data_IF_059259441936
#
_entry.id   IF_059259441936
#
_cell.length_a   1.000
_cell.length_b   1.000
_cell.length_c   1.000
_cell.angle_alpha   90.00
_cell.angle_beta   90.00
_cell.angle_gamma   90.00
#
_symmetry.space_group_name_H-M   'P 1'
#
loop_
_entity.id
_entity.type
_entity.pdbx_description
1 polymer ?
#
# COMPACT_ATOMS: atom_id res chain seq x y z
N UNK A 1 6.69 -4.37 4.16
CA UNK A 1 5.96 -3.32 3.40
C UNK A 1 7.13 -1.89 3.75
N UNK A 2 7.01 -1.21 2.59
CA UNK A 2 7.56 0.37 2.79
C UNK A 2 7.02 1.12 3.50
N UNK A 3 7.93 2.24 4.24
CA UNK A 3 7.18 2.93 5.34
C UNK A 3 6.03 4.14 4.21
N UNK A 4 5.77 4.32 3.13
CA UNK A 4 4.72 4.40 2.19
C UNK A 4 3.60 3.71 2.03
N UNK A 5 4.06 2.47 2.14
CA UNK A 5 2.82 1.28 2.09
C UNK A 5 2.03 1.41 3.71
N UNK A 6 3.08 1.11 4.38
CA UNK A 6 2.38 1.26 5.91
C UNK A 6 1.20 2.63 6.42
N UNK A 7 1.93 3.66 6.14
CA UNK A 7 1.38 5.19 5.70
C UNK A 7 0.29 5.14 5.65
N UNK A 8 -0.33 4.81 3.68
CA UNK A 8 -1.64 4.62 3.11
C UNK A 8 -2.14 3.75 4.14
N UNK A 9 -1.76 2.45 5.06
CA UNK A 9 -2.50 1.65 5.11
C UNK A 9 -2.87 2.06 7.06
N UNK A 10 -2.38 2.94 7.51
CA UNK A 10 -2.51 3.60 8.43
C UNK A 10 -4.02 4.42 8.36
N UNK A 11 -3.79 5.91 7.35
CA UNK A 11 -4.47 6.36 6.80
C UNK A 11 -5.62 6.28 6.55
N UNK A 12 -6.10 5.02 5.51
CA UNK A 12 -7.19 4.09 5.28
C UNK A 12 -7.96 3.88 6.40
N UNK A 13 -6.84 2.74 7.86
CA UNK A 13 -7.72 3.29 9.29
C UNK A 13 -8.09 3.82 9.51
N UNK A 14 -7.50 5.25 9.74
CA UNK A 14 -8.04 6.19 10.26
C UNK A 14 -9.09 6.91 9.93
N UNK A 15 -9.16 6.89 8.46
CA UNK A 15 -10.66 7.19 7.90
C UNK A 15 -11.92 6.12 8.01
N UNK A 16 -11.14 4.91 8.37
CA UNK A 16 -12.52 3.61 8.19
C UNK A 16 -13.20 3.90 10.04
N UNK A 17 -12.10 4.19 11.13
CA UNK A 17 -12.30 4.52 12.33
C UNK A 17 -13.54 5.91 12.31
N UNK A 18 -12.75 6.92 11.72
CA UNK A 18 -13.33 8.30 11.28
C UNK A 18 -15.14 8.37 11.28
N UNK A 19 -15.40 6.85 10.20
CA UNK A 19 -16.93 6.98 9.68
C UNK A 19 -17.15 6.14 10.30
N UNK A 20 -16.79 5.01 10.92
CA UNK A 20 -17.52 3.97 12.32
C UNK A 20 -17.80 5.34 13.12
N UNK A 21 -16.91 6.12 13.70
CA UNK A 21 -17.47 7.01 14.53
C UNK A 21 -18.68 8.15 14.13
N UNK A 22 -18.39 8.15 12.61
CA UNK A 22 -19.62 9.34 12.36
C UNK A 22 -21.08 9.17 11.94
N UNK A 23 -20.55 7.58 11.76
CA UNK A 23 -21.88 6.28 11.43
C UNK A 23 -23.27 6.32 12.20
N UNK A 24 -22.20 6.35 13.74
CA UNK A 24 -22.82 6.46 14.74
C UNK A 24 -24.13 7.21 15.18
N UNK A 25 -23.27 8.88 14.31
CA UNK A 25 -24.15 10.45 14.63
C UNK A 25 -24.57 10.68 13.66
N UNK A 26 -24.52 10.21 12.40
CA UNK A 26 -25.40 10.71 11.29
C UNK A 26 -25.88 9.90 10.26
N UNK A 27 -26.39 10.40 9.82
CA UNK A 27 -26.77 9.54 8.23
C UNK A 27 -26.14 8.80 7.26
N UNK A 28 -26.00 7.79 6.53
CA UNK A 28 -25.14 7.39 5.25
C UNK A 28 -24.51 8.27 4.51
N UNK A 29 -25.71 9.08 3.95
CA UNK A 29 -25.65 10.16 3.13
C UNK A 29 -24.68 11.07 3.30
N UNK A 30 -24.59 11.40 4.81
CA UNK A 30 -23.69 12.66 5.13
C UNK A 30 -22.03 12.14 5.21
N UNK A 31 -21.87 10.70 5.72
CA UNK A 31 -21.03 10.15 6.34
C UNK A 31 -20.34 9.50 4.69
N UNK A 32 -20.85 8.49 4.50
CA UNK A 32 -20.07 7.53 2.83
C UNK A 32 -18.73 8.47 2.55
N UNK A 33 -18.80 9.74 2.41
CA UNK A 33 -17.34 10.49 1.76
C UNK A 33 -16.16 9.91 2.38
N UNK A 34 -16.55 9.32 4.07
CA UNK A 34 -15.69 9.15 4.68
C UNK A 34 -14.81 7.89 4.38
N UNK A 35 -16.16 7.05 3.85
CA UNK A 35 -16.10 5.49 3.77
C UNK A 35 -14.85 5.15 2.13
N UNK A 36 -15.32 6.29 0.78
CA UNK A 36 -14.90 6.68 0.02
C UNK A 36 -13.19 6.89 -0.19
N UNK A 37 -13.07 8.19 1.15
CA UNK A 37 -11.57 8.23 1.08
C UNK A 37 -11.02 6.94 1.37
N UNK A 38 -11.13 6.16 2.40
CA UNK A 38 -10.97 5.16 3.22
C UNK A 38 -11.15 4.00 1.87
N UNK A 39 -11.35 4.07 1.37
CA UNK A 39 -11.76 2.91 -0.19
C UNK A 39 -10.45 3.31 -1.17
N UNK A 40 -9.88 5.18 -0.98
CA UNK A 40 -9.29 5.24 -2.08
C UNK A 40 -7.42 4.93 -1.69
N UNK A 41 -7.77 5.30 -0.39
CA UNK A 41 -6.72 4.73 0.20
C UNK A 41 -6.06 3.59 0.61
N UNK A 42 -7.28 2.38 0.48
CA UNK A 42 -6.67 0.79 0.20
C UNK A 42 -6.70 0.64 -1.32
N UNK A 43 -7.44 1.29 -2.56
CA UNK A 43 -6.81 0.97 -3.71
C UNK A 43 -5.57 2.22 -3.67
N UNK A 44 -4.75 2.49 -3.56
CA UNK A 44 -3.72 3.33 -3.75
C UNK A 44 -2.76 2.36 -3.26
N UNK A 45 -3.17 1.65 -1.73
CA UNK A 45 -2.20 1.05 -0.90
C UNK A 45 -2.21 0.12 -2.39
N UNK A 46 -3.04 -0.94 -2.78
CA UNK A 46 -2.97 -2.47 -3.35
C UNK A 46 -2.37 -1.60 -4.82
N UNK A 47 -1.98 -0.73 -5.31
CA UNK A 47 -1.48 0.13 -6.55
C UNK A 47 -0.13 -0.24 -6.41
N UNK A 48 0.03 0.67 -5.35
CA UNK A 48 1.76 0.93 -5.03
C UNK A 48 2.18 -0.52 -4.29
N UNK A 49 1.31 -1.46 -3.47
CA UNK A 49 2.30 -2.55 -3.45
C UNK A 49 2.24 -3.39 -4.67
N UNK A 50 0.93 -3.22 -5.44
CA UNK A 50 1.32 -3.91 -6.71
C UNK A 50 2.40 -3.90 -7.40
N UNK A 51 2.62 -2.70 -8.00
CA UNK A 51 4.10 -1.93 -8.34
C UNK A 51 4.87 -2.51 -7.66
N UNK A 52 4.75 -2.14 -6.27
CA UNK A 52 6.40 -2.95 -5.63
C UNK A 52 6.69 -4.94 -5.99
N UNK A 53 5.72 -5.19 -6.21
CA UNK A 53 5.84 -6.69 -6.34
C UNK A 53 5.95 -6.88 -7.78
N UNK A 54 5.80 -6.01 -9.00
CA UNK A 54 5.98 -6.38 -10.38
C UNK A 54 7.32 -5.91 -10.48
N UNK A 55 8.23 -4.55 -9.76
CA UNK A 55 9.06 -4.49 -9.73
C UNK A 55 10.26 -5.41 -9.17
N UNK A 56 9.46 -5.84 -8.24
CA UNK A 56 10.61 -7.15 -7.53
C UNK A 56 10.34 -8.45 -8.15
N UNK A 57 9.84 -8.96 -9.29
CA UNK A 57 9.44 -9.57 -10.11
C UNK A 57 10.16 -9.83 -11.70
N UNK A 58 9.81 -8.29 -11.82
CA UNK A 58 11.02 -7.93 -13.08
C UNK A 58 12.43 -7.77 -13.02
N UNK A 59 12.58 -7.77 -11.82
CA UNK A 59 14.03 -8.24 -11.23
C UNK A 59 14.19 -9.94 -10.67
N UNK A 60 14.31 -10.57 -12.39
CA UNK A 60 14.13 -12.03 -12.72
C UNK A 60 15.04 -12.65 -11.72
N UNK A 61 15.33 -13.47 -11.33
CA UNK A 61 16.57 -14.46 -10.18
C UNK A 61 17.86 -14.06 -11.30
N UNK A 62 17.69 -14.36 -12.64
CA UNK A 62 18.87 -14.08 -13.41
C UNK A 62 20.05 -12.63 -12.87
N UNK A 63 18.53 -11.54 -12.93
CA UNK A 63 19.90 -10.21 -12.48
C UNK A 63 20.09 -10.47 -11.48
N UNK A 64 19.55 -10.81 -9.93
CA UNK A 64 19.98 -10.99 -8.81
C UNK A 64 21.32 -12.29 -9.05
N UNK A 65 21.43 -13.31 -9.30
CA UNK A 65 22.34 -14.08 -9.90
C UNK A 65 23.73 -13.62 -9.86
N UNK A 66 23.44 -12.54 -11.48
CA UNK A 66 24.90 -11.89 -12.13
C UNK A 66 24.95 -11.02 -11.29
N UNK A 67 24.03 -10.00 -10.67
CA UNK A 67 24.86 -8.98 -9.26
C UNK A 67 25.71 -9.93 -8.06
N UNK A 68 25.35 -10.84 -7.87
CA UNK A 68 25.82 -11.57 -6.31
C UNK A 68 27.23 -11.92 -7.03
N UNK A 69 27.44 -13.00 -8.18
CA UNK A 69 28.62 -13.51 -9.20
C UNK A 69 29.81 -12.58 -9.45
N UNK A 70 29.20 -11.20 -9.68
CA UNK A 70 30.13 -9.44 -10.13
C UNK A 70 30.68 -9.46 -8.71
N UNK A 71 29.69 -9.52 -7.60
CA UNK A 71 30.43 -9.19 -5.91
C UNK A 71 31.52 -10.11 -5.60
N UNK A 72 31.22 -12.18 -6.13
CA UNK A 72 32.12 -12.79 -5.53
C UNK A 72 33.55 -12.55 -6.24
N UNK A 73 33.11 -12.04 -7.73
CA UNK A 73 34.09 -12.14 -8.67
C UNK A 73 35.31 -11.18 -8.24
N UNK A 74 35.18 -10.02 -7.55
CA UNK A 74 36.02 -9.09 -6.95
C UNK A 74 36.32 -8.91 -5.74
N UNK A 75 36.33 -10.36 -5.05
CA UNK A 75 36.65 -10.42 -3.28
C UNK A 75 37.21 -11.57 -4.18
#
# INVERSE_FOLDING_TARGET
MKLSETLLLAAAAGFLILWIAEYQRTTFMDSYWLLMLCLAFLLAFQYVRNKRLEREKAISPTIKQMVENRKKKKK
#
